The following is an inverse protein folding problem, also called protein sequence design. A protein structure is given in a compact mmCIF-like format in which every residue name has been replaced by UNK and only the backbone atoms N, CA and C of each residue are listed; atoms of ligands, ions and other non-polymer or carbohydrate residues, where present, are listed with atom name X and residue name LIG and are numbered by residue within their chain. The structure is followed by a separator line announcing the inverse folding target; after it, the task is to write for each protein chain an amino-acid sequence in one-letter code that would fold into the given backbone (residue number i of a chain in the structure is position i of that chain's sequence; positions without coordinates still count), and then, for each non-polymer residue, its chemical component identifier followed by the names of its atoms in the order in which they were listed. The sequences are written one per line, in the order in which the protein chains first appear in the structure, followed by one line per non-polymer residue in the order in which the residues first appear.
data_IF_618208425682
#
_entry.id   IF_618208425682
#
_cell.length_a   1.000
_cell.length_b   1.000
_cell.length_c   1.000
_cell.angle_alpha   90.00
_cell.angle_beta   90.00
_cell.angle_gamma   90.00
#
_symmetry.space_group_name_H-M   'P 1'
#
loop_
_entity.id
_entity.type
_entity.pdbx_description
1 polymer ?
#
# COMPACT_ATOMS: atom_id res chain seq x y z
N UNK A 1 -17.90 22.70 42.93
CA UNK A 1 -16.66 22.05 43.08
C UNK A 1 -16.12 22.20 41.10
N UNK A 2 -17.04 21.14 40.83
CA UNK A 2 -16.53 20.48 39.43
C UNK A 2 -16.59 21.85 38.18
N UNK A 3 -17.05 23.19 38.66
CA UNK A 3 -17.08 24.18 37.96
C UNK A 3 -15.80 24.62 37.66
N UNK A 4 -15.03 24.84 39.32
CA UNK A 4 -14.27 25.39 39.67
C UNK A 4 -12.91 25.13 39.15
N UNK A 5 -12.79 23.55 39.26
CA UNK A 5 -11.79 22.76 38.94
C UNK A 5 -11.75 22.64 37.07
N UNK A 6 -12.79 22.91 36.13
CA UNK A 6 -12.61 22.65 35.16
C UNK A 6 -12.53 24.63 34.34
N UNK A 7 -12.86 25.56 34.95
CA UNK A 7 -12.42 27.12 35.10
C UNK A 7 -10.64 27.17 35.23
N UNK A 8 -10.00 26.54 36.47
CA UNK A 8 -8.69 26.28 36.85
C UNK A 8 -7.89 25.34 35.70
N UNK A 9 -8.18 24.09 35.12
CA UNK A 9 -7.61 23.60 33.78
C UNK A 9 -7.28 24.29 32.24
N UNK A 10 -8.56 25.51 32.83
CA UNK A 10 -9.38 26.14 30.68
C UNK A 10 -7.83 27.35 31.04
N UNK A 11 -8.06 27.81 32.25
CA UNK A 11 -6.91 29.25 32.88
C UNK A 11 -5.50 28.41 32.45
N UNK A 12 -5.16 27.29 33.15
CA UNK A 12 -3.33 27.11 33.38
C UNK A 12 -3.54 26.30 31.45
N UNK A 13 -4.09 26.48 30.86
CA UNK A 13 -3.72 25.71 29.79
C UNK A 13 -3.63 26.81 28.61
N UNK A 14 -4.72 28.07 28.86
CA UNK A 14 -4.22 29.60 28.01
C UNK A 14 -2.95 30.14 28.18
N UNK A 15 -2.51 30.01 29.32
CA UNK A 15 -1.56 30.20 30.04
C UNK A 15 -0.01 29.84 29.33
N UNK A 16 -0.74 28.40 29.26
CA UNK A 16 0.54 27.72 28.63
C UNK A 16 0.65 27.67 27.01
N UNK A 17 -0.20 28.19 26.14
CA UNK A 17 -0.54 28.29 25.16
C UNK A 17 0.17 29.82 24.55
N UNK A 18 -0.30 30.96 25.35
CA UNK A 18 0.28 31.81 25.30
C UNK A 18 2.11 32.13 26.11
N UNK A 19 2.44 31.19 26.49
CA UNK A 19 4.19 31.10 26.91
C UNK A 19 4.60 30.60 25.42
N UNK A 20 4.13 29.33 24.91
CA UNK A 20 5.11 28.63 24.28
C UNK A 20 4.47 29.04 22.77
N UNK A 21 3.55 29.62 22.40
CA UNK A 21 3.03 30.56 21.19
C UNK A 21 4.37 32.33 21.17
N UNK A 22 5.30 31.93 20.35
CA UNK A 22 5.69 33.27 20.55
C UNK A 22 4.72 34.41 19.89
N UNK A 23 3.94 35.31 20.45
CA UNK A 23 3.47 36.06 19.89
C UNK A 23 3.71 37.22 18.67
N UNK A 24 3.75 36.31 17.88
CA UNK A 24 4.20 37.10 16.46
C UNK A 24 3.13 37.76 15.70
N UNK A 25 2.76 39.08 16.17
CA UNK A 25 1.29 39.13 15.39
C UNK A 25 1.13 40.87 15.78
N UNK A 26 2.35 41.40 15.57
CA UNK A 26 2.40 43.05 15.31
C UNK A 26 1.82 43.14 14.06
N UNK A 27 0.38 43.57 14.14
CA UNK A 27 -0.53 43.93 12.43
C UNK A 27 0.14 45.23 12.29
N UNK A 28 1.74 45.20 11.91
CA UNK A 28 1.63 46.31 10.64
C UNK A 28 1.23 46.43 9.41
N UNK A 29 0.37 47.79 9.04
CA UNK A 29 -0.03 47.44 8.04
C UNK A 29 0.96 48.40 7.16
N UNK A 30 1.65 47.45 6.92
CA UNK A 30 2.49 47.39 5.59
C UNK A 30 1.86 47.57 4.51
N UNK A 31 1.79 48.76 3.14
CA UNK A 31 1.54 48.93 2.14
C UNK A 31 2.04 48.12 1.56
N UNK A 32 2.04 46.63 1.52
CA UNK A 32 3.29 45.99 0.35
C UNK A 32 2.69 45.72 -1.03
N UNK A 33 3.22 45.81 -2.06
CA UNK A 33 3.13 45.80 -3.44
C UNK A 33 2.33 44.61 -3.81
N UNK A 34 1.44 44.79 -4.61
CA UNK A 34 0.91 43.11 -4.87
C UNK A 34 1.72 41.70 -5.02
N UNK A 35 1.59 41.17 -4.01
CA UNK A 35 2.52 39.97 -4.52
C UNK A 35 2.21 39.19 -5.65
N UNK A 36 3.44 38.64 -6.24
CA UNK A 36 2.96 37.86 -7.36
C UNK A 36 1.89 36.55 -7.21
N UNK A 37 1.14 36.92 -8.21
CA UNK A 37 0.23 35.31 -8.03
C UNK A 37 0.89 34.33 -7.83
N UNK A 38 -0.06 33.57 -6.79
CA UNK A 38 0.95 32.18 -6.50
C UNK A 38 0.62 31.16 -7.90
N UNK A 39 1.43 30.86 -8.08
CA UNK A 39 1.46 30.06 -9.37
C UNK A 39 1.00 28.77 -8.67
N UNK A 40 0.19 28.34 -8.77
CA UNK A 40 -0.77 26.99 -8.38
C UNK A 40 -0.03 26.13 -9.14
N UNK A 41 0.25 24.78 -9.14
CA UNK A 41 1.14 23.68 -9.39
C UNK A 41 -0.33 23.14 -9.77
N UNK A 42 -0.72 22.93 -11.59
CA UNK A 42 -1.49 22.05 -11.95
C UNK A 42 -1.82 20.76 -11.22
N UNK A 43 -3.20 20.67 -10.28
CA UNK A 43 -3.46 19.47 -9.14
C UNK A 43 -3.14 18.54 -10.81
N UNK A 44 -2.25 16.95 -9.93
CA UNK A 44 -2.33 15.92 -11.02
C UNK A 44 -3.90 14.87 -11.09
N UNK A 45 -4.70 15.18 -10.34
CA UNK A 45 -5.92 15.21 -10.64
C UNK A 45 -6.73 15.96 -11.16
N UNK A 46 -6.17 17.22 -11.40
CA UNK A 46 -7.30 18.21 -12.49
C UNK A 46 -7.15 17.61 -14.05
N UNK A 47 -6.58 16.67 -14.21
CA UNK A 47 -6.04 16.12 -15.97
C UNK A 47 -7.45 15.37 -16.20
N UNK A 48 -8.16 14.97 -16.63
CA UNK A 48 -9.31 13.99 -17.18
C UNK A 48 -8.01 12.44 -17.41
N UNK A 49 -8.49 11.65 -16.81
CA UNK A 49 -7.89 10.11 -16.92
C UNK A 49 -7.36 9.48 -17.92
N UNK A 50 -6.74 9.70 -18.84
CA UNK A 50 -6.73 8.92 -20.06
C UNK A 50 -7.08 7.62 -19.79
N UNK A 51 -8.18 7.20 -20.10
CA UNK A 51 -8.95 5.33 -20.64
C UNK A 51 -8.17 5.12 -21.58
N UNK A 52 -7.82 3.73 -21.69
CA UNK A 52 -7.88 3.31 -22.75
C UNK A 52 -8.82 3.59 -23.64
N UNK A 53 -8.27 3.35 -24.94
CA UNK A 53 -9.49 2.87 -25.75
C UNK A 53 -10.12 1.75 -25.93
N UNK A 54 -11.29 1.67 -26.43
CA UNK A 54 -11.98 0.40 -26.67
C UNK A 54 -10.96 -0.70 -27.41
N UNK A 55 -10.19 -0.33 -28.20
CA UNK A 55 -9.52 -1.37 -29.13
C UNK A 55 -8.57 -1.50 -28.11
N UNK A 56 -7.82 -0.59 -27.43
CA UNK A 56 -6.96 -1.05 -26.60
C UNK A 56 -7.11 -1.83 -25.27
N UNK A 57 -8.21 -1.58 -24.57
CA UNK A 57 -8.77 -2.49 -23.58
C UNK A 57 -8.53 -4.00 -23.95
N UNK A 58 -9.29 -4.02 -25.34
CA UNK A 58 -9.62 -5.60 -25.86
C UNK A 58 -8.50 -6.36 -26.00
N UNK A 59 -7.71 -5.45 -26.47
CA UNK A 59 -6.27 -5.84 -26.29
C UNK A 59 -5.71 -6.50 -25.35
N UNK A 60 -5.73 -5.43 -24.23
CA UNK A 60 -5.36 -6.21 -23.09
C UNK A 60 -5.73 -7.53 -22.37
N UNK A 61 -7.52 -7.22 -22.28
CA UNK A 61 -7.84 -8.37 -21.97
C UNK A 61 -7.84 -9.68 -23.06
N UNK A 62 -7.22 -9.51 -24.18
CA UNK A 62 -6.56 -11.02 -24.88
C UNK A 62 -5.37 -11.03 -24.00
N UNK A 63 -4.02 -9.87 -24.11
CA UNK A 63 -3.00 -10.95 -23.60
C UNK A 63 -2.98 -11.17 -22.62
N UNK A 64 -4.14 -10.77 -21.40
CA UNK A 64 -4.32 -11.51 -20.02
C UNK A 64 -4.42 -12.44 -20.26
N UNK A 65 -6.10 -13.13 -21.10
CA UNK A 65 -6.60 -14.23 -21.53
C UNK A 65 -5.65 -15.46 -22.13
N UNK A 66 -4.06 -14.99 -22.71
CA UNK A 66 -3.26 -15.47 -23.40
C UNK A 66 -2.32 -15.96 -22.01
N UNK A 67 -2.01 -15.33 -21.13
CA UNK A 67 -1.08 -15.04 -20.22
C UNK A 67 -2.15 -16.15 -19.13
N UNK A 68 -3.17 -16.41 -19.13
CA UNK A 68 -3.73 -16.99 -17.76
C UNK A 68 -4.07 -18.41 -18.60
N UNK A 69 -4.00 -19.05 -20.19
CA UNK A 69 -3.97 -20.02 -20.22
C UNK A 69 -2.46 -20.50 -20.36
N UNK A 70 -1.61 -19.72 -20.83
CA UNK A 70 -0.63 -19.82 -20.57
C UNK A 70 0.29 -20.64 -18.63
N UNK A 71 -0.30 -19.66 -18.33
CA UNK A 71 -0.36 -20.00 -16.28
C UNK A 71 -0.58 -21.43 -16.35
N UNK A 72 -2.00 -21.33 -16.94
CA UNK A 72 -2.59 -22.85 -16.66
C UNK A 72 -2.13 -24.39 -17.10
N UNK A 73 -1.33 -24.19 -18.39
CA UNK A 73 -0.59 -25.03 -18.90
C UNK A 73 0.11 -25.90 -17.95
N UNK A 74 0.13 -27.27 -18.00
CA UNK A 74 1.12 -28.19 -17.68
C UNK A 74 2.47 -27.63 -17.51
N UNK A 75 3.04 -26.96 -18.47
CA UNK A 75 4.68 -26.65 -18.56
C UNK A 75 4.33 -25.63 -17.77
N UNK A 76 3.93 -24.83 -17.61
CA UNK A 76 3.65 -23.80 -16.18
C UNK A 76 3.64 -24.42 -15.17
N UNK A 77 2.98 -25.05 -14.73
CA UNK A 77 2.71 -26.17 -13.45
C UNK A 77 4.00 -27.02 -13.18
N UNK A 78 4.93 -27.68 -14.41
CA UNK A 78 5.91 -28.28 -14.16
C UNK A 78 6.89 -27.19 -13.65
N UNK A 79 7.03 -26.39 -14.54
CA UNK A 79 8.18 -25.07 -14.13
C UNK A 79 7.97 -24.91 -12.61
N UNK A 80 6.58 -24.39 -12.28
CA UNK A 80 6.31 -23.75 -10.59
C UNK A 80 7.36 -24.61 -10.21
N UNK A 81 6.62 -25.94 -10.12
CA UNK A 81 7.20 -26.92 -9.04
C UNK A 81 8.46 -27.23 -8.73
N UNK A 82 9.25 -27.16 -10.27
CA UNK A 82 10.70 -27.33 -10.65
C UNK A 82 11.52 -25.91 -9.66
N UNK A 83 10.91 -24.93 -9.80
CA UNK A 83 11.03 -23.35 -8.78
C UNK A 83 11.10 -23.61 -7.28
N UNK A 84 9.67 -24.34 -7.14
CA UNK A 84 9.48 -24.63 -5.86
C UNK A 84 10.33 -25.79 -5.30
N UNK A 85 10.71 -27.05 -5.90
CA UNK A 85 11.85 -27.47 -5.59
C UNK A 85 13.21 -27.28 -5.02
N UNK A 86 13.47 -26.39 -6.14
CA UNK A 86 14.95 -25.77 -5.89
C UNK A 86 14.92 -24.73 -4.83
N UNK A 87 13.96 -24.17 -4.81
CA UNK A 87 13.63 -23.36 -3.24
C UNK A 87 13.85 -23.70 -2.60
N UNK A 88 13.48 -25.31 -1.86
CA UNK A 88 13.81 -25.98 -0.99
C UNK A 88 15.01 -26.47 -0.64
N UNK A 89 15.12 -26.67 -1.69
CA UNK A 89 16.59 -27.56 -1.86
C UNK A 89 17.93 -26.59 -1.44
N UNK A 90 17.52 -24.82 -1.96
CA UNK A 90 18.23 -24.13 -1.39
C UNK A 90 17.94 -23.69 0.01
N UNK A 91 17.19 -24.04 0.93
CA UNK A 91 16.75 -23.97 2.00
C UNK A 91 17.31 -25.06 2.92
N UNK A 92 17.97 -26.18 2.08
CA UNK A 92 18.15 -27.28 3.10
C UNK A 92 17.22 -28.06 3.22
N UNK A 93 15.87 -28.04 2.72
CA UNK A 93 14.55 -28.81 3.71
C UNK A 93 14.79 -29.64 2.10
N UNK A 94 14.02 -30.87 2.69
CA UNK A 94 13.43 -31.31 1.55
C UNK A 94 11.85 -31.41 1.10
N UNK A 95 12.14 -31.08 -0.36
CA UNK A 95 10.79 -31.13 -0.82
C UNK A 95 9.77 -32.02 -0.91
N UNK A 96 8.53 -31.63 -0.33
CA UNK A 96 7.24 -32.64 0.16
C UNK A 96 6.73 -33.10 -1.14
N UNK A 97 7.65 -34.50 -1.96
CA UNK A 97 6.60 -34.69 -2.69
C UNK A 97 5.48 -35.55 -2.38
N UNK A 98 4.16 -35.10 -2.63
CA UNK A 98 3.26 -36.04 -2.78
C UNK A 98 3.03 -36.56 -3.51
N UNK A 99 3.32 -38.28 -3.68
CA UNK A 99 2.36 -39.11 -4.88
C UNK A 99 1.28 -39.85 -4.38
N UNK A 100 0.36 -40.57 -5.80
CA UNK A 100 -0.77 -41.25 -5.16
C UNK A 100 -0.41 -42.75 -4.24
N UNK A 101 -1.04 -42.51 -2.97
CA UNK A 101 -0.30 -43.43 -1.96
C UNK A 101 0.36 -43.06 -1.50
N UNK A 102 1.05 -41.90 -1.24
CA UNK A 102 2.04 -41.44 -0.05
C UNK A 102 1.08 -41.44 1.44
N UNK A 103 2.79 -41.81 2.11
CA UNK A 103 1.80 -41.81 3.32
C UNK A 103 1.67 -41.03 3.99
N UNK A 104 2.49 -39.75 3.62
CA UNK A 104 1.03 -38.62 4.25
C UNK A 104 0.65 -37.22 2.89
N UNK A 105 -0.29 -36.98 3.13
CA UNK A 105 -1.08 -36.49 2.09
C UNK A 105 -0.70 -34.84 2.03
N UNK A 106 -1.62 -33.86 1.13
CA UNK A 106 -1.06 -32.72 0.75
C UNK A 106 -1.23 -32.01 2.44
N UNK A 107 -2.38 -31.98 2.83
CA UNK A 107 -2.57 -31.65 4.29
C UNK A 107 -1.40 -31.66 5.50
N UNK A 108 -0.59 -32.69 5.31
CA UNK A 108 0.28 -32.61 6.04
C UNK A 108 0.87 -31.81 6.41
N UNK A 109 0.79 -30.90 5.19
CA UNK A 109 2.23 -29.80 4.47
C UNK A 109 1.78 -28.40 4.40
N UNK A 110 0.50 -28.48 4.66
CA UNK A 110 0.06 -27.35 4.69
C UNK A 110 0.15 -26.34 5.69
N UNK A 111 0.00 -26.49 6.56
CA UNK A 111 1.13 -25.50 7.61
C UNK A 111 2.85 -25.09 7.80
N UNK A 112 3.40 -25.77 6.73
CA UNK A 112 4.30 -25.61 6.95
C UNK A 112 4.38 -24.30 5.23
N UNK A 113 3.55 -24.38 4.47
CA UNK A 113 3.02 -23.94 3.38
C UNK A 113 2.42 -22.86 3.77
N UNK A 114 1.65 -22.60 4.32
CA UNK A 114 1.08 -21.65 4.74
C UNK A 114 1.47 -20.54 6.06
N UNK A 115 2.19 -20.28 6.37
CA UNK A 115 3.13 -19.42 7.07
C UNK A 115 4.42 -18.59 6.42
N UNK A 116 4.01 -17.84 4.91
CA UNK A 116 5.14 -16.64 4.62
C UNK A 116 3.74 -15.71 4.95
N UNK A 117 3.71 -14.39 5.14
CA UNK A 117 2.73 -13.48 5.46
C UNK A 117 2.83 -12.51 4.22
#
# INVERSE_FOLDING_TARGET
MRQSIAHAFLAYLCTLIALLLPATGTRRKCCAPPAPEPVIPESPWSRPWTSPSKEEAAEIFRRQAETWAWAESEEAHLQRERRRAAAFAAAGLDYPYTYEGAPFGRETFADVMGRTA
#
